data_IF_093066915737
#
_entry.id   IF_093066915737
#
_cell.length_a   1.000
_cell.length_b   1.000
_cell.length_c   1.000
_cell.angle_alpha   90.00
_cell.angle_beta   90.00
_cell.angle_gamma   90.00
#
_symmetry.space_group_name_H-M   'P 1'
#
loop_
_entity.id
_entity.type
_entity.pdbx_description
1 polymer ?
#
# COMPACT_ATOMS: atom_id res chain seq x y z
N UNK A 1 -19.99 -9.42 28.36
CA UNK A 1 -19.59 -8.75 26.70
C UNK A 1 -17.60 -9.29 26.67
N UNK A 2 -17.21 -10.27 26.13
CA UNK A 2 -15.33 -10.31 26.02
C UNK A 2 -15.41 -9.64 24.75
N UNK A 3 -14.66 -8.38 24.63
CA UNK A 3 -13.99 -7.74 24.01
C UNK A 3 -13.66 -8.43 22.90
N UNK A 4 -12.83 -7.44 21.68
CA UNK A 4 -13.02 -8.16 20.64
C UNK A 4 -11.37 -8.76 20.70
N UNK A 5 -10.55 -9.77 19.84
CA UNK A 5 -9.40 -10.08 20.04
C UNK A 5 -8.85 -9.62 18.41
N UNK A 6 -8.17 -9.08 18.29
CA UNK A 6 -7.42 -8.20 17.43
C UNK A 6 -5.84 -8.94 16.60
N UNK A 7 -6.03 -9.67 16.10
CA UNK A 7 -4.47 -10.48 15.68
C UNK A 7 -3.96 -9.80 14.81
N UNK A 8 -2.59 -8.83 15.46
CA UNK A 8 -1.65 -8.04 14.49
C UNK A 8 -0.66 -9.34 13.72
N UNK A 9 -0.82 -9.29 12.82
CA UNK A 9 -0.37 -10.32 11.86
C UNK A 9 1.12 -10.01 11.18
N UNK A 10 1.69 -8.53 10.87
CA UNK A 10 2.56 -8.18 10.50
C UNK A 10 2.36 -6.51 10.89
N UNK A 11 3.62 -5.74 10.99
CA UNK A 11 3.67 -4.79 11.26
C UNK A 11 5.53 -4.29 10.05
N UNK A 12 5.54 -3.07 9.61
CA UNK A 12 6.37 -2.68 8.74
C UNK A 12 6.07 -1.10 8.47
N UNK A 13 7.38 -0.90 8.56
CA UNK A 13 7.32 0.72 8.58
C UNK A 13 8.40 0.79 7.50
N UNK A 14 8.20 2.34 6.92
CA UNK A 14 9.09 2.87 5.63
C UNK A 14 10.14 3.62 6.57
N UNK A 15 10.98 4.20 5.53
CA UNK A 15 12.07 4.86 6.24
C UNK A 15 11.33 6.36 6.44
N UNK A 16 11.92 7.13 7.66
CA UNK A 16 11.48 8.39 7.39
C UNK A 16 11.87 9.46 6.15
N UNK A 17 11.07 10.10 5.66
CA UNK A 17 11.66 11.07 4.13
C UNK A 17 10.54 12.14 3.76
N UNK A 18 11.91 13.59 3.25
CA UNK A 18 10.87 14.31 2.85
C UNK A 18 10.40 14.30 1.34
N UNK A 19 10.21 12.89 0.63
CA UNK A 19 9.94 12.78 -0.24
C UNK A 19 8.95 11.59 -0.01
N UNK A 20 7.60 11.01 -0.34
CA UNK A 20 7.14 10.23 -0.05
C UNK A 20 7.07 9.04 -1.37
N UNK A 21 8.37 9.13 -2.29
CA UNK A 21 8.76 8.29 -3.09
C UNK A 21 9.28 7.14 -2.68
N UNK A 22 10.56 7.86 -1.80
CA UNK A 22 11.19 6.69 -0.94
C UNK A 22 11.14 5.98 0.07
N UNK A 23 9.98 6.94 0.65
CA UNK A 23 9.11 5.91 1.63
C UNK A 23 8.57 4.95 1.33
N UNK A 24 7.90 5.02 0.59
CA UNK A 24 6.83 4.18 -0.31
C UNK A 24 7.65 2.72 -0.97
N UNK A 25 8.53 3.09 -1.80
CA UNK A 25 9.78 1.95 -2.19
C UNK A 25 10.04 1.27 -1.02
N UNK A 26 10.66 1.64 -0.24
CA UNK A 26 11.23 1.09 0.98
C UNK A 26 10.04 0.13 1.85
N UNK A 27 8.96 0.93 2.09
CA UNK A 27 7.78 0.06 2.26
C UNK A 27 7.61 -1.19 1.37
N UNK A 28 7.11 -1.04 0.26
CA UNK A 28 7.12 -1.80 -0.57
C UNK A 28 7.61 -3.43 -1.04
N UNK A 29 9.32 -3.11 -0.65
CA UNK A 29 10.54 -3.94 -0.97
C UNK A 29 10.31 -5.02 1.23
N UNK A 30 9.88 -3.64 1.83
CA UNK A 30 10.01 -4.81 3.11
C UNK A 30 8.80 -5.71 3.10
N UNK A 31 7.82 -5.38 2.39
CA UNK A 31 6.33 -5.78 2.32
C UNK A 31 6.54 -7.41 1.81
N UNK A 32 7.63 -7.45 0.59
CA UNK A 32 7.90 -8.51 0.30
C UNK A 32 9.21 -9.57 0.60
N UNK A 33 9.66 -8.89 1.05
CA UNK A 33 11.23 -9.19 2.02
C UNK A 33 11.72 -9.48 3.47
N UNK A 34 10.26 -8.48 3.83
CA UNK A 34 10.46 -9.22 5.68
C UNK A 34 10.25 -10.61 6.27
N UNK A 35 10.95 -11.27 7.07
CA UNK A 35 10.63 -12.08 7.55
C UNK A 35 9.49 -12.17 8.34
N UNK A 36 8.58 -12.87 8.43
CA UNK A 36 7.35 -13.74 9.16
C UNK A 36 7.53 -13.21 10.51
N UNK A 37 7.17 -12.17 11.27
CA UNK A 37 7.58 -11.87 12.69
C UNK A 37 5.98 -12.99 12.93
N UNK A 38 6.17 -13.34 14.34
CA UNK A 38 4.90 -14.49 14.98
C UNK A 38 4.04 -13.17 15.13
N UNK A 39 2.80 -13.68 15.15
CA UNK A 39 1.69 -12.30 15.31
C UNK A 39 1.30 -12.07 16.50
N UNK A 40 0.96 -11.43 17.05
CA UNK A 40 0.67 -10.72 18.42
C UNK A 40 -1.11 -10.83 18.44
N UNK A 41 -1.19 -10.96 19.55
CA UNK A 41 -2.98 -10.76 19.82
C UNK A 41 -3.00 -9.50 20.71
N UNK A 42 -3.75 -8.65 20.35
CA UNK A 42 -4.08 -7.45 21.27
C UNK A 42 -6.04 -7.79 21.29
N UNK A 43 -6.30 -7.60 22.40
CA UNK A 43 -7.63 -7.39 23.31
C UNK A 43 -8.28 -5.72 22.54
N UNK A 44 -9.02 -5.69 22.20
CA UNK A 44 -10.08 -4.37 22.16
C UNK A 44 -11.55 -4.64 23.09
N UNK A 45 -11.23 -4.05 24.65
CA UNK A 45 -12.44 -4.13 24.87
C UNK A 45 -13.64 -2.81 24.22
N UNK A 46 -14.79 -3.27 24.21
CA UNK A 46 -16.02 -2.34 24.44
C UNK A 46 -15.66 -1.25 24.29
N UNK A 47 -16.29 0.22 23.45
CA UNK A 47 -15.59 1.34 23.61
C UNK A 47 -14.16 1.68 24.07
N UNK A 48 -13.60 0.99 23.79
CA UNK A 48 -11.79 1.37 24.44
C UNK A 48 -11.28 1.70 22.93
N UNK A 49 -10.06 2.27 23.14
CA UNK A 49 -9.29 2.37 21.89
C UNK A 49 -7.79 1.64 22.67
N UNK A 50 -7.37 0.96 21.45
CA UNK A 50 -6.23 -0.07 21.68
C UNK A 50 -4.88 0.58 20.62
N UNK A 51 -3.99 0.40 21.10
CA UNK A 51 -2.77 0.93 20.08
C UNK A 51 -2.24 -0.42 19.20
N UNK A 52 -1.87 -0.21 18.00
CA UNK A 52 -1.75 -2.02 17.25
C UNK A 52 0.05 -1.05 17.31
N UNK A 53 0.15 -0.04 16.74
CA UNK A 53 1.32 0.72 15.84
C UNK A 53 1.61 1.61 16.21
N UNK A 54 2.67 1.78 17.09
CA UNK A 54 3.27 2.89 18.02
C UNK A 54 4.92 3.24 16.72
N UNK A 55 4.87 4.23 16.08
CA UNK A 55 5.93 4.64 15.83
C UNK A 55 6.60 6.18 16.36
N UNK A 56 7.18 6.06 17.62
CA UNK A 56 8.20 6.97 18.34
C UNK A 56 9.26 7.45 18.04
N UNK A 57 9.96 6.89 16.83
CA UNK A 57 11.50 6.09 16.55
C UNK A 57 11.86 7.50 16.00
N UNK A 58 13.16 7.30 17.17
CA UNK A 58 14.55 8.24 17.02
C UNK A 58 14.70 8.03 15.31
N UNK A 59 14.32 10.05 14.76
CA UNK A 59 15.22 9.92 13.58
C UNK A 59 13.84 10.52 12.47
N UNK A 60 12.95 10.60 13.07
CA UNK A 60 11.70 11.35 12.83
C UNK A 60 12.44 13.29 12.61
N UNK A 61 12.08 13.71 12.12
CA UNK A 61 11.96 14.92 11.83
C UNK A 61 11.39 15.80 11.48
N UNK A 62 11.07 17.26 11.64
CA UNK A 62 10.11 17.91 11.29
C UNK A 62 10.01 17.89 9.89
N UNK A 63 8.67 17.56 9.52
CA UNK A 63 8.30 17.71 8.01
C UNK A 63 8.94 16.48 6.98
N UNK A 64 9.01 15.50 7.96
CA UNK A 64 9.55 14.00 7.33
C UNK A 64 8.35 13.24 7.10
N UNK A 65 8.14 12.97 6.35
CA UNK A 65 6.66 12.24 5.65
C UNK A 65 7.05 10.36 6.35
N UNK A 66 6.38 9.78 7.24
CA UNK A 66 6.40 8.83 7.40
C UNK A 66 4.80 7.48 7.03
N UNK A 67 5.44 6.17 6.64
CA UNK A 67 4.55 5.37 6.19
C UNK A 67 5.10 4.37 6.45
N UNK A 68 3.97 3.45 7.15
CA UNK A 68 3.75 2.07 7.78
C UNK A 68 2.42 1.60 6.90
N UNK A 69 2.80 -0.13 7.33
CA UNK A 69 1.59 -1.03 7.03
C UNK A 69 1.36 -2.19 8.20
N UNK A 70 0.12 -1.98 8.90
CA UNK A 70 -0.22 -2.90 9.86
C UNK A 70 -1.48 -3.93 9.72
N UNK A 71 -1.01 -5.30 9.30
CA UNK A 71 -1.87 -6.13 8.59
C UNK A 71 -2.48 -7.05 10.03
N UNK A 72 -3.53 -6.49 9.99
CA UNK A 72 -4.47 -7.54 11.04
C UNK A 72 -5.37 -8.44 10.37
N UNK A 73 -6.25 -9.53 11.39
CA UNK A 73 -7.05 -9.98 11.60
C UNK A 73 -8.09 -9.67 12.29
N UNK A 74 -9.19 -9.50 12.17
CA UNK A 74 -10.45 -9.39 13.12
C UNK A 74 -11.87 -10.51 13.16
N UNK A 75 -12.36 -10.84 13.94
CA UNK A 75 -13.19 -11.60 13.57
C UNK A 75 -14.69 -10.97 13.36
N UNK A 76 -14.73 -9.39 14.33
CA UNK A 76 -15.61 -8.28 13.26
C UNK A 76 -15.38 -7.17 13.23
N UNK A 77 -16.06 -6.59 12.56
CA UNK A 77 -15.82 -4.71 11.99
C UNK A 77 -15.27 -4.12 13.46
N UNK A 78 -13.94 -3.76 12.95
CA UNK A 78 -13.74 -2.64 14.05
C UNK A 78 -13.05 -1.53 13.00
N UNK A 79 -13.28 -0.19 13.83
CA UNK A 79 -12.58 1.05 13.41
C UNK A 79 -11.29 1.79 13.43
N UNK A 80 -10.17 1.64 12.26
CA UNK A 80 -9.10 1.97 12.41
C UNK A 80 -9.01 3.21 12.30
N UNK A 81 -7.82 4.00 12.96
CA UNK A 81 -7.38 5.25 12.99
C UNK A 81 -6.03 5.22 12.73
N UNK A 82 -5.33 6.75 12.41
CA UNK A 82 -3.84 6.82 12.21
C UNK A 82 -4.38 8.48 12.79
N UNK A 83 -3.19 8.33 13.95
CA UNK A 83 -3.07 9.92 14.78
C UNK A 83 -1.65 10.35 14.77
N UNK A 84 -1.16 11.23 14.33
CA UNK A 84 0.12 12.05 14.50
C UNK A 84 -0.03 13.09 15.71
N UNK A 85 0.50 12.65 16.74
CA UNK A 85 0.51 13.14 18.14
C UNK A 85 1.63 13.95 18.22
N UNK A 86 1.43 15.25 18.99
CA UNK A 86 2.67 15.68 20.22
C UNK A 86 3.73 14.46 20.98
N UNK A 87 5.14 14.59 20.53
CA UNK A 87 6.14 13.15 21.23
C UNK A 87 5.83 13.58 22.67
N UNK A 88 5.68 14.45 23.52
CA UNK A 88 5.45 14.83 24.96
C UNK A 88 4.12 14.80 25.41
N UNK A 89 4.06 14.03 26.49
CA UNK A 89 2.98 13.60 27.03
C UNK A 89 1.42 12.41 27.17
N UNK A 90 0.65 12.31 27.33
CA UNK A 90 0.06 11.08 27.30
C UNK A 90 -0.62 11.03 26.29
N UNK A 91 -0.25 10.13 25.08
CA UNK A 91 -1.05 9.01 24.16
C UNK A 91 -2.64 9.69 24.16
N UNK A 92 -3.00 9.27 25.42
CA UNK A 92 -4.96 9.03 25.75
C UNK A 92 -5.59 10.41 25.46
N UNK A 93 -4.67 11.30 26.20
CA UNK A 93 -5.18 13.14 26.31
C UNK A 93 -4.42 13.49 24.88
N UNK A 94 -3.74 13.19 24.49
CA UNK A 94 -3.70 13.65 22.58
C UNK A 94 -4.69 13.65 21.86
N UNK A 95 -5.39 11.81 22.13
CA UNK A 95 -5.98 11.36 20.96
C UNK A 95 -7.62 11.67 21.55
N UNK A 96 -8.14 12.16 22.94
CA UNK A 96 -9.40 13.04 23.41
C UNK A 96 -9.47 14.73 22.59
N UNK A 97 -8.24 15.01 22.45
CA UNK A 97 -8.30 16.62 21.75
C UNK A 97 -7.82 16.39 20.05
N UNK A 98 -7.82 15.27 19.98
CA UNK A 98 -7.12 14.93 18.25
C UNK A 98 -8.70 15.45 17.33
N UNK A 99 -8.16 16.17 16.35
CA UNK A 99 -9.47 16.39 15.36
C UNK A 99 -8.87 15.82 13.80
N UNK A 100 -9.78 15.38 13.77
CA UNK A 100 -9.98 14.76 12.18
C UNK A 100 -9.25 15.90 11.04
N UNK A 101 -8.33 15.62 10.25
CA UNK A 101 -7.94 16.33 9.11
C UNK A 101 -8.89 15.93 8.16
N UNK A 102 -8.78 17.07 7.52
CA UNK A 102 -9.56 16.98 5.23
C UNK A 102 -8.62 16.10 4.86
N UNK A 103 -8.95 15.47 4.40
CA UNK A 103 -8.42 14.88 3.13
C UNK A 103 -7.72 16.08 2.06
N UNK A 104 -6.21 15.35 1.85
CA UNK A 104 -5.15 15.87 1.47
C UNK A 104 -5.37 15.70 -0.29
N UNK A 105 -4.75 16.63 -0.85
CA UNK A 105 -4.67 16.97 -2.70
C UNK A 105 -5.46 15.67 -3.52
N UNK A 106 -5.03 14.57 -2.77
CA UNK A 106 -4.69 13.42 -3.08
C UNK A 106 -6.22 12.50 -2.99
N UNK A 107 -6.93 13.21 -1.49
CA UNK A 107 -7.95 12.38 -1.30
C UNK A 107 -7.86 10.84 -0.96
N UNK A 108 -7.03 10.15 -0.43
CA UNK A 108 -6.67 8.85 -0.09
C UNK A 108 -7.11 8.54 1.18
N UNK A 109 -7.57 9.29 1.79
CA UNK A 109 -8.43 9.04 3.32
C UNK A 109 -9.30 7.78 2.39
N UNK A 110 -9.07 6.43 3.32
CA UNK A 110 -10.31 5.17 3.44
C UNK A 110 -10.40 4.10 3.42
N UNK A 111 -10.88 3.16 2.71
CA UNK A 111 -10.92 1.84 3.18
C UNK A 111 -10.98 1.60 1.58
N UNK A 112 -9.83 0.87 1.52
CA UNK A 112 -9.89 0.12 -0.61
C UNK A 112 -8.87 -1.11 -0.62
N UNK A 113 -9.17 -1.54 -1.64
CA UNK A 113 -8.54 -3.03 -1.59
C UNK A 113 -7.63 -2.86 -1.77
N UNK A 114 -6.49 -3.61 -0.96
CA UNK A 114 -5.27 -4.10 -0.90
C UNK A 114 -4.74 -4.93 -1.89
N UNK A 115 -5.54 -5.87 -2.65
CA UNK A 115 -5.14 -6.62 -3.58
C UNK A 115 -6.13 -6.71 -4.55
N UNK A 116 -5.46 -6.66 -5.97
CA UNK A 116 -6.12 -6.66 -6.92
C UNK A 116 -5.36 -8.18 -8.48
N UNK A 117 -6.32 -8.74 -8.65
CA UNK A 117 -5.86 -9.64 -9.59
C UNK A 117 -6.41 -9.30 -10.70
N UNK A 118 -5.94 -9.45 -11.32
CA UNK A 118 -5.60 -9.50 -13.09
C UNK A 118 -5.21 -10.66 -14.16
N UNK A 119 -6.40 -11.56 -14.80
CA UNK A 119 -5.93 -12.43 -15.56
C UNK A 119 -5.91 -12.17 -16.83
N UNK A 120 -5.18 -12.34 -17.72
CA UNK A 120 -4.96 -12.01 -18.80
C UNK A 120 -6.08 -13.39 -19.82
N UNK A 121 -6.52 -12.69 -20.76
CA UNK A 121 -6.75 -13.92 -22.20
C UNK A 121 -5.33 -14.35 -22.78
N UNK A 122 -5.29 -15.66 -23.53
CA UNK A 122 -4.23 -16.18 -24.06
C UNK A 122 -3.67 -15.24 -25.30
N UNK A 123 -2.66 -14.53 -24.93
CA UNK A 123 -1.74 -13.53 -25.62
C UNK A 123 -0.80 -14.64 -26.58
N UNK A 124 -0.84 -14.11 -27.79
CA UNK A 124 -0.03 -14.67 -29.02
C UNK A 124 1.41 -14.17 -29.56
N UNK A 125 1.86 -14.16 -28.37
CA UNK A 125 3.76 -13.07 -28.31
C UNK A 125 4.11 -13.23 -29.34
N UNK A 126 4.22 -13.87 -30.67
CA UNK A 126 4.67 -14.14 -31.53
C UNK A 126 4.05 -13.44 -32.92
N UNK A 127 2.57 -13.03 -32.65
CA UNK A 127 2.26 -11.75 -33.50
C UNK A 127 2.33 -10.79 -32.97
N UNK A 128 1.99 -10.16 -31.96
CA UNK A 128 1.57 -8.81 -31.26
C UNK A 128 2.15 -8.53 -29.75
N UNK A 129 2.96 -7.05 -29.76
CA UNK A 129 3.14 -6.57 -28.18
C UNK A 129 2.02 -6.62 -27.17
N UNK A 130 2.15 -7.35 -25.75
CA UNK A 130 0.83 -7.26 -25.27
C UNK A 130 1.35 -5.71 -24.29
N UNK A 131 -0.09 -5.02 -23.90
CA UNK A 131 -0.15 -4.25 -22.68
C UNK A 131 -0.95 -4.46 -21.87
N UNK A 132 -0.98 -4.44 -20.30
CA UNK A 132 -1.58 -4.31 -19.18
C UNK A 132 -1.67 -2.79 -18.73
N UNK A 133 -2.94 -2.41 -18.86
CA UNK A 133 -2.82 -0.99 -17.96
C UNK A 133 -3.75 -1.34 -16.54
N UNK A 134 -2.53 -0.96 -15.54
CA UNK A 134 -2.68 -0.83 -13.80
C UNK A 134 -3.42 0.39 -13.63
N UNK A 135 -3.53 1.81 -14.39
CA UNK A 135 -4.06 3.02 -13.85
C UNK A 135 -3.39 3.98 -15.00
N UNK A 136 -4.14 5.02 -15.15
CA UNK A 136 -4.06 5.85 -15.96
C UNK A 136 -4.69 7.34 -15.19
N UNK A 137 -3.20 8.82 -15.75
CA UNK A 137 -3.96 10.08 -15.86
C UNK A 137 -5.50 10.25 -16.32
N UNK A 138 -5.48 9.84 -17.47
CA UNK A 138 -6.18 9.96 -18.35
C UNK A 138 -7.38 9.41 -18.30
N UNK A 139 -7.14 7.94 -17.74
CA UNK A 139 -8.85 7.47 -17.08
C UNK A 139 -8.80 6.85 -16.10
N UNK A 140 -9.57 7.57 -15.39
CA UNK A 140 -9.67 6.48 -13.93
C UNK A 140 -10.86 4.72 -13.57
N UNK A 141 -10.40 4.41 -14.67
CA UNK A 141 -11.68 3.42 -15.23
C UNK A 141 -10.31 2.35 -14.06
N UNK A 142 -9.35 2.85 -13.85
CA UNK A 142 -8.25 1.13 -13.51
C UNK A 142 -7.80 1.54 -11.78
N UNK A 143 -8.10 2.89 -11.47
CA UNK A 143 -8.23 2.91 -10.24
C UNK A 143 -8.67 2.44 -9.17
N UNK A 144 -8.18 1.98 -8.02
CA UNK A 144 -9.12 1.14 -6.70
C UNK A 144 -10.11 2.06 -6.09
N UNK A 145 -11.16 1.76 -6.38
CA UNK A 145 -12.98 2.32 -5.71
C UNK A 145 -12.44 2.04 -4.07
N UNK A 146 -12.56 2.96 -3.45
CA UNK A 146 -13.05 3.02 -1.67
C UNK A 146 -14.10 3.25 -1.39
N UNK A 147 -14.26 3.60 0.07
CA UNK A 147 -14.81 4.47 0.78
C UNK A 147 -14.17 5.56 1.75
N UNK A 148 -14.35 6.53 1.90
CA UNK A 148 -13.54 7.22 3.03
C UNK A 148 -14.80 6.95 4.72
N UNK A 149 -15.00 6.68 5.92
CA UNK A 149 -15.30 6.32 6.53
C UNK A 149 -15.74 6.87 7.57
N UNK A 150 -15.44 8.39 7.29
CA UNK A 150 -15.72 9.46 8.06
C UNK A 150 -16.66 10.16 7.30
N UNK A 151 -16.85 10.66 5.89
CA UNK A 151 -17.57 11.21 5.27
C UNK A 151 -18.82 10.41 4.98
N UNK A 152 -18.27 9.02 4.67
CA UNK A 152 -19.79 7.86 3.93
C UNK A 152 -19.70 7.94 2.32
N UNK A 153 -18.23 8.97 1.88
CA UNK A 153 -18.25 9.20 0.35
C UNK A 153 -17.69 8.24 -0.31
N UNK A 154 -17.64 7.57 -1.48
CA UNK A 154 -16.64 6.85 -2.37
C UNK A 154 -15.77 7.44 -2.95
N UNK A 155 -14.49 7.30 -2.89
CA UNK A 155 -13.75 7.58 -3.11
C UNK A 155 -12.60 6.70 -4.36
N UNK A 156 -11.62 7.51 -5.05
CA UNK A 156 -10.62 6.50 -6.04
C UNK A 156 -9.19 6.76 -5.23
N UNK A 157 -8.34 5.59 -5.70
CA UNK A 157 -7.35 5.87 -5.21
C UNK A 157 -6.05 5.89 -6.32
N UNK A 158 -6.19 7.28 -6.71
CA UNK A 158 -5.56 7.83 -8.06
C UNK A 158 -4.19 8.11 -7.41
N UNK A 159 -3.56 6.74 -8.07
CA UNK A 159 -2.65 6.12 -7.98
C UNK A 159 -2.07 4.94 -7.32
N UNK A 160 -3.13 3.79 -7.24
CA UNK A 160 -3.50 3.05 -6.64
C UNK A 160 -2.12 2.63 -5.38
N UNK A 161 -1.66 3.65 -4.41
CA UNK A 161 -1.08 3.60 -3.54
C UNK A 161 -1.29 2.41 -2.60
N UNK A 162 -0.30 1.60 -1.78
CA UNK A 162 -0.49 0.41 -1.13
C UNK A 162 -1.00 -0.69 -1.89
N UNK A 163 -1.15 -1.10 -3.27
CA UNK A 163 -2.09 -1.76 -3.47
C UNK A 163 -0.95 -2.56 -4.22
N UNK A 164 -1.08 -4.00 -3.98
CA UNK A 164 -0.68 -5.06 -4.66
C UNK A 164 -0.92 -5.43 -6.08
N UNK A 165 -0.68 -5.57 -6.98
CA UNK A 165 -0.99 -6.15 -8.44
C UNK A 165 -0.51 -7.40 -8.74
N UNK A 166 -1.58 -8.18 -8.75
CA UNK A 166 -1.52 -9.82 -8.90
C UNK A 166 -1.82 -10.01 -10.44
N UNK A 167 -0.92 -9.74 -11.40
CA UNK A 167 -0.62 -10.14 -12.28
C UNK A 167 -0.76 -11.65 -13.02
N UNK A 168 -1.27 -12.32 -13.79
CA UNK A 168 -1.42 -13.61 -14.52
C UNK A 168 -1.50 -13.73 -16.06
N UNK A 169 -0.41 -13.50 -16.50
CA UNK A 169 -0.15 -13.63 -18.07
C UNK A 169 -0.54 -14.65 -18.91
N UNK A 170 -1.71 -15.27 -19.12
CA UNK A 170 -1.39 -16.49 -20.16
C UNK A 170 -0.67 -16.10 -21.59
N UNK A 171 0.20 -16.74 -22.38
CA UNK A 171 0.81 -16.90 -23.31
C UNK A 171 1.35 -18.04 -24.17
N UNK A 172 1.29 -17.66 -25.61
CA UNK A 172 1.57 -19.06 -26.35
C UNK A 172 2.45 -18.66 -27.17
N UNK A 173 3.66 -19.44 -27.78
CA UNK A 173 5.08 -19.40 -28.54
C UNK A 173 6.12 -19.52 -27.38
N UNK A 174 6.80 -19.53 -28.23
CA UNK A 174 8.02 -20.03 -27.27
C UNK A 174 9.18 -18.53 -27.75
N UNK A 175 9.65 -18.44 -26.39
CA UNK A 175 10.56 -17.14 -27.13
C UNK A 175 10.58 -16.44 -26.04
N UNK A 176 12.06 -15.80 -25.73
CA UNK A 176 12.27 -14.63 -24.27
C UNK A 176 11.58 -12.92 -25.23
N UNK A 177 11.23 -12.88 -23.42
CA UNK A 177 9.96 -11.74 -23.38
C UNK A 177 10.94 -10.45 -22.88
N UNK A 178 10.52 -9.27 -23.42
CA UNK A 178 11.17 -8.13 -22.33
C UNK A 178 9.90 -7.54 -22.07
N UNK A 179 10.12 -7.00 -20.72
CA UNK A 179 8.54 -6.34 -19.61
C UNK A 179 9.89 -4.83 -19.39
N UNK A 180 8.27 -4.26 -20.04
CA UNK A 180 8.48 -2.57 -19.94
C UNK A 180 8.06 -1.88 -19.19
N UNK A 181 7.86 -0.76 -18.20
CA UNK A 181 6.90 -0.36 -17.61
C UNK A 181 6.74 1.42 -18.30
N UNK A 182 5.12 1.80 -18.54
CA UNK A 182 5.64 3.24 -18.92
C UNK A 182 4.79 3.52 -17.44
N UNK A 183 5.08 4.60 -16.66
CA UNK A 183 4.09 5.28 -15.12
C UNK A 183 3.30 6.06 -16.02
N UNK A 184 2.60 6.10 -17.19
CA UNK A 184 1.86 6.96 -17.69
C UNK A 184 2.03 8.64 -17.41
N UNK A 185 2.90 8.72 -17.34
CA UNK A 185 3.00 10.66 -16.98
C UNK A 185 3.39 10.93 -15.53
N UNK A 186 3.67 10.35 -14.79
CA UNK A 186 3.95 9.74 -13.12
C UNK A 186 5.37 9.39 -13.34
N UNK A 187 5.50 9.07 -11.93
CA UNK A 187 6.42 8.68 -11.17
C UNK A 187 6.48 7.30 -10.56
N UNK A 188 7.12 5.99 -10.77
CA UNK A 188 7.13 4.68 -10.22
C UNK A 188 8.25 4.61 -9.51
N UNK A 189 8.29 4.29 -8.67
CA UNK A 189 9.32 2.89 -7.55
C UNK A 189 8.56 2.06 -6.57
N UNK A 190 8.93 0.83 -6.85
CA UNK A 190 8.28 -0.63 -5.96
C UNK A 190 9.23 -1.53 -6.17
N UNK A 191 8.55 -2.93 -6.37
CA UNK A 191 8.94 -3.96 -6.11
C UNK A 191 8.51 -5.07 -6.82
N UNK A 192 9.08 -5.50 -7.52
CA UNK A 192 8.29 -6.46 -8.80
C UNK A 192 8.55 -7.82 -8.22
N UNK A 193 7.61 -8.97 -7.69
CA UNK A 193 8.05 -10.06 -8.28
C UNK A 193 7.46 -11.04 -8.97
N UNK A 194 8.39 -11.86 -9.50
CA UNK A 194 8.38 -12.43 -10.60
C UNK A 194 8.58 -14.18 -10.35
N UNK A 195 7.67 -14.73 -11.44
CA UNK A 195 7.50 -16.32 -11.44
C UNK A 195 7.19 -17.17 -10.22
N UNK A 196 7.80 -18.27 -10.54
CA UNK A 196 6.89 -19.13 -9.03
C UNK A 196 8.21 -19.31 -8.17
N UNK A 197 9.41 -18.92 -8.87
CA UNK A 197 11.06 -18.75 -8.15
C UNK A 197 11.03 -17.59 -7.23
N UNK A 198 9.84 -16.64 -7.41
CA UNK A 198 9.41 -15.25 -6.55
C UNK A 198 10.84 -14.51 -6.75
N UNK A 199 11.80 -14.45 -7.87
CA UNK A 199 12.16 -13.63 -8.49
C UNK A 199 12.10 -11.82 -7.89
N UNK A 200 12.58 -11.19 -7.16
CA UNK A 200 12.73 -10.24 -6.92
C UNK A 200 13.31 -8.90 -7.66
N UNK A 201 12.65 -8.06 -8.19
CA UNK A 201 13.28 -6.83 -8.42
C UNK A 201 12.94 -5.55 -8.28
N UNK A 202 14.11 -4.79 -7.67
CA UNK A 202 13.67 -3.67 -7.06
C UNK A 202 13.43 -2.65 -8.84
N UNK A 203 12.26 -1.85 -8.60
CA UNK A 203 12.17 -1.08 -9.88
C UNK A 203 12.44 0.22 -9.30
N UNK A 204 13.96 0.74 -9.42
CA UNK A 204 14.34 2.68 -9.17
C UNK A 204 13.25 3.47 -9.72
N UNK A 205 13.40 4.47 -9.36
CA UNK A 205 12.76 5.63 -9.84
C UNK A 205 12.79 5.58 -11.45
N UNK A 206 11.30 5.61 -11.94
CA UNK A 206 11.10 5.47 -13.44
C UNK A 206 9.90 6.81 -13.79
N UNK A 207 10.68 7.78 -14.67
CA UNK A 207 10.23 9.19 -15.33
C UNK A 207 9.44 8.74 -16.38
N UNK A 208 9.92 7.56 -17.28
CA UNK A 208 9.62 7.73 -18.87
C UNK A 208 9.41 6.57 -19.07
N UNK A 209 8.82 6.31 -20.48
CA UNK A 209 7.89 5.82 -21.04
C UNK A 209 8.74 4.82 -21.88
N UNK A 210 8.91 2.90 -21.78
CA UNK A 210 9.71 2.21 -22.39
C UNK A 210 11.03 2.23 -21.26
N UNK A 211 11.42 2.24 -19.82
CA UNK A 211 11.88 1.81 -19.52
C UNK A 211 11.80 0.16 -18.94
N UNK A 212 12.75 -0.66 -19.92
CA UNK A 212 12.81 -1.40 -19.42
C UNK A 212 13.33 -2.75 -18.27
N UNK A 213 12.28 -3.52 -18.15
CA UNK A 213 12.86 -4.05 -16.45
C UNK A 213 13.93 -5.18 -16.32
N UNK A 214 13.26 -6.32 -17.45
CA UNK A 214 14.36 -7.99 -17.98
C UNK A 214 14.39 -8.09 -19.03
#
# INVERSE_FOLDING_TARGET
DKGEEIKVVRTLRGEPSRSYVPTGKTLSFREVTAKQQPPRNVMLEKGKRTILFEDNAKGIRQDDLVSGMVEVETSSPVRFGAAILPYEGSVEKHLEKARYLPPDSHEMRGTFPMHVYFESGVWDAEKSAGKIELGSAESTAFFQEGRDELNFIGRENTGNYGITCHLTIHSKGTGKYDLYLNPNGGVFEGTLEIGQDRRLLRIYRTERYGTRWF
#
